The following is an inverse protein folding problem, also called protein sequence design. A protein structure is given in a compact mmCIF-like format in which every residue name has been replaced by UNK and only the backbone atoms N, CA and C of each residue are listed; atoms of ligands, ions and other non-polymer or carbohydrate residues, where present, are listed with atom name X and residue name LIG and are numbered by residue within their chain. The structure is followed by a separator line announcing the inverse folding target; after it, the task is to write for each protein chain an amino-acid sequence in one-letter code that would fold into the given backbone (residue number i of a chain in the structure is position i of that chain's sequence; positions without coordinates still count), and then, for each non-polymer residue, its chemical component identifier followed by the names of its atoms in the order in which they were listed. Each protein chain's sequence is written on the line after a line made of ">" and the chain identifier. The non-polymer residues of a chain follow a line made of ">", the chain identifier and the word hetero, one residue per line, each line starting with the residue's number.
data_IF_219372845379
#
_entry.id   IF_219372845379
#
_cell.length_a   1.000
_cell.length_b   1.000
_cell.length_c   1.000
_cell.angle_alpha   90.00
_cell.angle_beta   90.00
_cell.angle_gamma   90.00
#
_symmetry.space_group_name_H-M   'P 1'
#
loop_
_entity.id
_entity.type
_entity.pdbx_description
1 polymer ?
#
# COMPACT_ATOMS: atom_id res chain seq x y z
N UNK A 1 -0.95 -11.58 -18.78
CA UNK A 1 -1.03 -10.60 -16.90
C UNK A 1 -2.23 -9.88 -17.13
N UNK A 2 -3.61 -10.18 -16.87
CA UNK A 2 -4.46 -9.73 -16.33
C UNK A 2 -5.41 -9.15 -15.46
N UNK A 3 -5.18 -8.07 -15.06
CA UNK A 3 -5.14 -7.47 -13.68
C UNK A 3 -6.27 -6.08 -14.01
N UNK A 4 -7.53 -5.92 -13.24
CA UNK A 4 -8.51 -5.34 -13.79
C UNK A 4 -9.21 -4.73 -12.54
N UNK A 5 -9.52 -3.22 -11.80
CA UNK A 5 -10.48 -3.24 -10.90
C UNK A 5 -11.39 -2.12 -11.06
N UNK A 6 -12.63 -2.89 -10.65
CA UNK A 6 -14.00 -2.44 -10.52
C UNK A 6 -14.14 -2.10 -9.16
N UNK A 7 -14.29 -0.73 -8.36
CA UNK A 7 -14.29 -0.38 -7.33
C UNK A 7 -13.39 -0.79 -6.14
N UNK A 8 -13.99 -2.03 -5.50
CA UNK A 8 -13.18 -2.52 -4.44
C UNK A 8 -12.88 -3.71 -4.32
N UNK A 9 -12.91 -4.36 -5.95
CA UNK A 9 -12.55 -5.60 -6.57
C UNK A 9 -11.65 -5.51 -7.65
N UNK A 10 -10.73 -6.09 -6.92
CA UNK A 10 -9.24 -6.49 -7.58
C UNK A 10 -9.44 -8.02 -8.54
N UNK A 11 -9.32 -8.00 -9.92
CA UNK A 11 -9.30 -9.67 -10.16
C UNK A 11 -7.84 -9.32 -11.02
N UNK A 12 -6.78 -10.10 -10.84
CA UNK A 12 -5.36 -10.74 -11.37
C UNK A 12 -6.02 -11.96 -11.40
N UNK A 13 -5.73 -12.70 -13.34
CA UNK A 13 -5.53 -13.60 -13.50
C UNK A 13 -6.60 -14.68 -13.37
N UNK A 14 -8.07 -14.17 -13.78
CA UNK A 14 -9.41 -14.43 -13.49
C UNK A 14 -9.88 -15.11 -11.96
N UNK A 15 -8.80 -15.08 -10.89
CA UNK A 15 -9.11 -14.75 -9.66
C UNK A 15 -9.34 -13.49 -9.25
N UNK A 16 -10.16 -13.38 -7.96
CA UNK A 16 -10.08 -11.99 -7.64
C UNK A 16 -10.35 -11.56 -5.92
N UNK A 17 -10.18 -10.59 -5.45
CA UNK A 17 -10.01 -9.93 -4.31
C UNK A 17 -11.23 -8.73 -4.16
N UNK A 18 -11.69 -9.12 -2.91
CA UNK A 18 -12.84 -8.20 -2.69
C UNK A 18 -12.47 -7.44 -1.64
N UNK A 19 -11.75 -5.77 -1.57
CA UNK A 19 -11.37 -5.14 -0.64
C UNK A 19 -13.04 -4.45 0.39
N UNK A 20 -12.25 -4.33 1.75
CA UNK A 20 -13.71 -3.87 2.35
C UNK A 20 -13.94 -1.90 1.72
N UNK A 21 -12.75 -1.11 1.08
CA UNK A 21 -12.89 -0.34 0.60
C UNK A 21 -12.38 -0.31 -1.10
N UNK A 22 -13.37 0.90 -1.42
CA UNK A 22 -12.52 1.41 -2.80
C UNK A 22 -11.43 1.19 -3.30
N UNK A 23 -10.35 0.50 -4.45
CA UNK A 23 -9.09 0.61 -3.93
C UNK A 23 -8.84 1.29 -4.98
N UNK A 24 -7.39 2.45 -4.63
CA UNK A 24 -7.67 3.23 -5.60
C UNK A 24 -6.02 3.41 -5.67
N UNK A 25 -5.06 2.61 -5.48
CA UNK A 25 -3.71 2.11 -6.13
C UNK A 25 -3.03 0.25 -6.11
N UNK A 26 -2.73 0.14 -6.70
CA UNK A 26 -2.32 -1.26 -7.06
C UNK A 26 -0.46 -1.21 -7.32
N UNK A 27 0.39 -2.19 -6.96
CA UNK A 27 1.62 -2.51 -7.66
C UNK A 27 1.19 -3.90 -7.86
N UNK A 28 1.51 -4.41 -9.02
CA UNK A 28 1.88 -6.06 -9.50
C UNK A 28 3.20 -6.02 -9.61
N UNK A 29 3.99 -7.61 -9.12
CA UNK A 29 5.28 -7.52 -8.88
C UNK A 29 5.16 -8.97 -9.39
N UNK A 30 6.89 -9.88 -9.77
CA UNK A 30 6.42 -10.88 -9.79
C UNK A 30 5.54 -12.18 -8.88
N UNK A 31 6.00 -12.28 -7.60
CA UNK A 31 5.22 -12.99 -6.72
C UNK A 31 4.27 -11.96 -5.96
N UNK A 32 4.01 -11.04 -5.64
CA UNK A 32 3.25 -10.28 -5.11
C UNK A 32 2.48 -9.06 -5.53
N UNK A 33 1.36 -8.70 -5.40
CA UNK A 33 0.00 -7.77 -5.76
C UNK A 33 0.02 -7.08 -3.98
N UNK A 34 0.51 -5.42 -4.31
CA UNK A 34 0.12 -4.61 -3.67
C UNK A 34 -1.06 -3.65 -3.73
N UNK A 35 -1.99 -3.60 -3.12
CA UNK A 35 -3.30 -2.96 -2.51
C UNK A 35 -3.24 -2.07 -1.73
N UNK A 36 -3.28 -0.53 -2.47
CA UNK A 36 -4.27 0.40 -1.57
C UNK A 36 -5.59 0.52 -1.51
N UNK A 37 -6.05 0.64 -0.52
CA UNK A 37 -7.74 0.90 -0.21
C UNK A 37 -7.74 2.60 -0.11
N UNK A 38 -8.99 3.20 -0.40
CA UNK A 38 -9.57 4.45 -0.40
C UNK A 38 -9.75 5.06 0.92
N UNK A 39 -9.04 5.99 1.85
CA UNK A 39 -9.32 6.50 3.22
C UNK A 39 -10.39 7.27 3.54
N UNK A 40 -10.80 6.50 4.28
CA UNK A 40 -12.59 6.42 5.00
C UNK A 40 -12.52 6.10 6.07
N UNK A 41 -12.81 7.25 7.47
CA UNK A 41 -12.34 6.64 8.58
C UNK A 41 -11.60 7.08 9.40
N UNK A 42 -10.87 6.13 10.29
CA UNK A 42 -9.88 6.35 11.34
C UNK A 42 -8.49 5.46 11.34
N UNK A 43 -8.67 4.78 10.21
CA UNK A 43 -7.84 3.52 9.87
C UNK A 43 -6.50 3.91 8.74
N UNK A 44 -5.62 4.77 8.98
CA UNK A 44 -4.91 5.16 8.32
C UNK A 44 -3.84 3.98 7.59
N UNK A 45 -3.62 3.13 7.86
CA UNK A 45 -2.94 1.41 7.41
C UNK A 45 -3.24 0.71 6.10
N UNK A 46 -3.83 1.41 5.27
CA UNK A 46 -4.99 0.86 4.25
C UNK A 46 -4.19 0.19 3.59
N UNK A 47 -2.79 -0.34 3.36
CA UNK A 47 -2.13 -0.88 2.55
C UNK A 47 -1.69 -2.67 2.55
N UNK A 48 -2.20 -3.51 1.50
CA UNK A 48 -2.32 -4.92 1.27
C UNK A 48 -1.19 -5.56 1.09
N UNK A 49 -0.47 -6.81 1.24
CA UNK A 49 0.39 -7.35 0.49
C UNK A 49 -0.82 -8.88 0.13
N UNK A 50 -0.65 -9.11 -1.24
CA UNK A 50 -1.14 -10.62 -1.67
C UNK A 50 -0.59 -11.57 -2.36
N UNK A 51 0.13 -12.65 -2.13
CA UNK A 51 0.60 -13.37 -3.12
C UNK A 51 -0.66 -13.54 -4.50
N UNK A 52 0.59 -14.45 -5.59
CA UNK A 52 -0.37 -14.50 -6.83
C UNK A 52 -1.64 -15.12 -6.55
N UNK A 53 -1.84 -16.23 -5.63
CA UNK A 53 -3.16 -16.90 -5.03
C UNK A 53 -4.17 -16.29 -4.43
N UNK A 54 -3.52 -14.93 -4.19
CA UNK A 54 -4.87 -13.48 -2.73
C UNK A 54 -4.74 -14.41 -1.81
N UNK A 55 -3.73 -14.89 -1.14
CA UNK A 55 -3.37 -14.60 -0.09
C UNK A 55 -3.26 -13.88 0.53
N UNK A 56 -4.04 -13.32 1.79
CA UNK A 56 -3.21 -11.94 2.30
C UNK A 56 -2.15 -12.10 3.02
N UNK A 57 -0.56 -11.64 2.21
CA UNK A 57 0.55 -11.54 3.45
C UNK A 57 0.62 -10.65 4.73
N UNK A 58 0.12 -9.47 4.36
CA UNK A 58 0.36 -8.49 5.63
C UNK A 58 -0.57 -7.27 5.10
N UNK A 59 -0.28 -6.48 6.10
CA UNK A 59 -1.48 -5.79 6.17
C UNK A 59 0.16 -4.35 6.71
N UNK A 60 0.52 -2.93 6.28
CA UNK A 60 1.12 -2.24 6.42
C UNK A 60 0.90 -1.92 7.51
N UNK A 61 2.17 -1.90 8.59
CA UNK A 61 2.12 -1.53 10.20
C UNK A 61 1.89 -0.02 10.44
N UNK A 62 1.63 0.51 11.61
CA UNK A 62 1.58 1.78 11.58
C UNK A 62 3.28 2.35 11.87
N UNK A 63 3.51 3.25 11.28
CA UNK A 63 5.13 3.81 10.71
C UNK A 63 5.24 4.09 12.56
N UNK A 64 6.31 4.24 12.87
CA UNK A 64 7.36 5.02 14.06
C UNK A 64 6.78 6.57 13.76
N UNK A 65 6.50 7.44 15.16
CA UNK A 65 6.59 8.55 15.29
C UNK A 65 7.91 9.00 14.50
N UNK A 66 9.10 8.62 14.53
CA UNK A 66 10.80 9.20 14.08
C UNK A 66 10.42 9.15 12.04
N UNK A 67 9.46 8.18 12.11
CA UNK A 67 9.13 8.86 10.31
C UNK A 67 8.06 9.65 9.61
N UNK A 68 6.79 9.87 10.90
CA UNK A 68 5.78 10.66 10.76
C UNK A 68 5.95 11.45 11.72
N UNK A 69 6.21 11.97 12.55
CA UNK A 69 6.39 13.18 13.35
C UNK A 69 5.66 12.96 14.49
N UNK A 70 4.59 13.84 14.83
CA UNK A 70 3.58 13.80 15.34
C UNK A 70 2.22 13.57 15.14
N UNK A 71 1.94 13.30 13.76
CA UNK A 71 0.87 12.90 13.39
C UNK A 71 1.00 12.16 11.67
N UNK A 72 0.52 10.76 11.85
CA UNK A 72 0.07 9.95 10.89
C UNK A 72 -0.99 10.95 9.80
N UNK A 73 -0.63 10.83 8.28
CA UNK A 73 -1.48 11.30 6.87
C UNK A 73 -1.93 9.64 6.09
N UNK A 74 -3.05 10.04 5.67
CA UNK A 74 -3.63 9.03 4.69
C UNK A 74 -2.50 8.79 3.51
N UNK A 75 -2.51 7.62 3.24
CA UNK A 75 -1.84 7.36 1.96
C UNK A 75 -2.15 7.47 1.09
N UNK A 76 -1.67 8.26 -0.57
CA UNK A 76 -2.79 8.63 -1.22
C UNK A 76 -1.88 7.97 -2.79
N UNK A 77 -0.75 7.08 -2.50
CA UNK A 77 -0.28 6.76 -3.30
C UNK A 77 0.48 5.22 -3.47
N UNK A 78 0.89 4.46 -3.76
CA UNK A 78 2.28 3.63 -4.16
C UNK A 78 3.23 3.58 -5.09
N UNK A 79 4.58 3.25 -4.81
CA UNK A 79 5.32 3.81 -5.88
C UNK A 79 6.34 2.47 -5.48
N UNK A 80 7.28 2.30 -6.71
CA UNK A 80 8.66 1.50 -6.88
C UNK A 80 9.23 2.50 -6.62
N UNK A 81 10.52 3.02 -5.65
CA UNK A 81 11.80 3.56 -6.59
C UNK A 81 12.84 3.45 -5.44
N UNK A 82 12.98 3.33 -3.92
CA UNK A 82 14.21 3.12 -3.05
C UNK A 82 14.00 1.79 -3.09
N UNK A 83 12.79 0.69 -3.30
CA UNK A 83 11.67 -0.48 -2.13
C UNK A 83 10.42 0.25 -2.67
N UNK A 84 9.48 -1.14 -2.66
CA UNK A 84 7.95 -0.66 -2.26
C UNK A 84 7.93 0.58 -0.78
N UNK A 85 6.63 1.83 -1.63
CA UNK A 85 7.06 2.69 -0.95
C UNK A 85 5.60 3.48 -1.03
N UNK A 86 4.81 3.94 0.32
CA UNK A 86 3.29 4.93 0.37
C UNK A 86 3.99 6.20 0.16
N UNK A 87 3.16 6.78 -0.25
CA UNK A 87 3.21 8.73 -0.23
C UNK A 87 2.01 8.96 0.29
N UNK A 88 2.12 9.67 1.40
CA UNK A 88 1.36 10.79 2.10
C UNK A 88 0.70 11.59 1.71
N UNK A 89 -0.23 12.34 2.14
CA UNK A 89 -0.62 13.69 1.63
C UNK A 89 0.27 15.09 2.33
N UNK A 90 1.41 14.53 2.81
CA UNK A 90 2.66 15.71 2.85
C UNK A 90 3.61 15.65 1.71
N UNK A 91 3.50 14.60 0.86
CA UNK A 91 4.50 14.01 -0.05
C UNK A 91 5.58 13.15 0.43
N UNK A 92 5.36 12.71 1.96
CA UNK A 92 6.28 11.58 2.49
C UNK A 92 6.30 10.19 1.73
N UNK A 93 7.93 9.72 1.46
CA UNK A 93 7.92 8.55 0.73
C UNK A 93 8.13 7.87 1.82
N UNK A 94 7.59 6.92 2.67
CA UNK A 94 7.82 6.08 3.47
C UNK A 94 8.28 4.72 2.62
N UNK A 95 9.07 3.90 3.42
CA UNK A 95 9.55 2.76 2.07
C UNK A 95 9.33 1.61 3.51
N UNK A 96 8.81 0.70 2.67
CA UNK A 96 8.00 -0.62 2.99
C UNK A 96 9.22 -1.51 3.49
N UNK A 97 9.19 -2.29 4.25
CA UNK A 97 10.02 -3.80 4.29
C UNK A 97 8.88 -4.67 3.82
N UNK A 98 8.84 -5.74 2.62
CA UNK A 98 8.04 -6.39 1.79
C UNK A 98 8.11 -7.97 2.36
N UNK A 99 8.45 -8.13 3.26
CA UNK A 99 8.41 -9.12 3.85
C UNK A 99 7.53 -9.12 5.13
N UNK A 100 7.62 -8.26 6.18
CA UNK A 100 6.66 -7.67 6.87
C UNK A 100 5.77 -6.68 7.24
N UNK A 101 5.91 -5.41 5.93
CA UNK A 101 5.61 -4.45 6.12
C UNK A 101 5.04 -3.42 7.02
N UNK A 102 6.71 -3.59 7.65
CA UNK A 102 7.10 -2.49 8.69
C UNK A 102 7.23 -1.29 7.41
N UNK A 103 7.04 -0.09 8.24
CA UNK A 103 8.20 1.37 7.74
C UNK A 103 9.70 1.15 8.25
N UNK A 104 10.56 1.08 7.65
CA UNK A 104 11.75 1.30 7.45
C UNK A 104 12.74 2.39 7.45
N UNK A 105 12.04 3.30 6.26
CA UNK A 105 12.77 4.60 6.49
C UNK A 105 11.98 5.33 5.96
N UNK A 106 12.17 6.99 5.79
CA UNK A 106 11.25 7.79 4.99
C UNK A 106 12.15 9.07 4.21
N UNK A 107 11.48 9.50 3.18
CA UNK A 107 12.27 10.52 2.50
C UNK A 107 10.90 11.63 1.97
N UNK A 108 11.71 12.82 1.50
CA UNK A 108 10.78 13.79 1.30
C UNK A 108 11.42 14.05 -0.27
N UNK A 109 11.09 14.14 -1.68
CA UNK A 109 11.61 14.88 -2.15
C UNK A 109 11.53 16.23 -2.47
N UNK A 110 12.66 16.83 -2.11
CA UNK A 110 13.00 18.49 -2.42
C UNK A 110 12.80 18.43 -3.53
N UNK A 111 11.67 19.35 -4.57
CA UNK A 111 12.15 19.81 -5.31
C UNK A 111 12.91 21.14 -5.27
#
# INVERSE_FOLDING_TARGET
>A
MKVSIMNNILTYNDKSVTMKRKIIDYIVMSEYLIILEDFTGDDYNLVYCFDNELHKLWKIKKPDSKFIGQKQLPYVGITITKGLTVVDTLGRYLIIDMDTGEITDMFCNRF
#
